data_IF_490289189920
#
_entry.id   IF_490289189920
#
_cell.length_a   1.000
_cell.length_b   1.000
_cell.length_c   1.000
_cell.angle_alpha   90.00
_cell.angle_beta   90.00
_cell.angle_gamma   90.00
#
_symmetry.space_group_name_H-M   'P 1'
#
loop_
_entity.id
_entity.type
_entity.pdbx_description
1 polymer ?
#
# COMPACT_ATOMS: atom_id res chain seq x y z
N UNK A 1 3.27 26.77 41.19
CA UNK A 1 2.31 26.33 40.26
C UNK A 1 3.05 26.28 38.55
N UNK A 2 4.84 26.30 39.21
CA UNK A 2 5.19 26.40 37.25
C UNK A 2 5.32 24.86 36.85
N UNK A 3 5.30 23.38 37.83
CA UNK A 3 5.32 22.12 37.41
C UNK A 3 4.10 21.38 36.11
N UNK A 4 3.22 22.59 36.60
CA UNK A 4 1.85 22.00 36.09
C UNK A 4 1.92 22.43 34.47
N UNK A 5 2.58 23.46 34.28
CA UNK A 5 2.83 24.27 32.92
C UNK A 5 3.73 23.35 32.18
N UNK A 6 5.11 23.05 32.37
CA UNK A 6 5.80 22.18 31.88
C UNK A 6 5.38 21.29 31.21
N UNK A 7 4.48 20.35 32.38
CA UNK A 7 4.27 19.34 31.65
C UNK A 7 2.84 19.19 30.82
N UNK A 8 2.07 20.23 30.85
CA UNK A 8 0.86 20.91 29.88
C UNK A 8 1.80 20.86 28.19
N UNK A 9 3.04 21.24 28.14
CA UNK A 9 3.66 21.91 27.08
C UNK A 9 4.31 20.46 26.54
N UNK A 10 5.01 20.07 27.21
CA UNK A 10 5.49 18.74 26.71
C UNK A 10 4.47 17.74 26.37
N UNK A 11 3.52 17.29 27.31
CA UNK A 11 2.39 16.42 26.54
C UNK A 11 1.81 17.02 24.84
N UNK A 12 1.82 18.18 24.76
CA UNK A 12 1.31 18.85 23.39
C UNK A 12 2.14 19.69 23.16
N UNK A 13 3.62 19.41 22.72
CA UNK A 13 4.46 18.97 22.11
C UNK A 13 4.47 17.42 21.33
N UNK A 14 4.05 16.42 22.14
CA UNK A 14 4.04 15.05 21.85
C UNK A 14 3.02 14.61 20.98
N UNK A 15 1.87 15.41 21.31
CA UNK A 15 0.83 15.25 20.15
C UNK A 15 1.04 16.12 18.98
N UNK A 16 1.38 16.71 19.03
CA UNK A 16 1.64 17.25 17.74
C UNK A 16 3.38 16.68 16.79
N UNK A 17 3.94 15.89 17.79
CA UNK A 17 4.69 15.38 16.77
C UNK A 17 3.73 13.91 16.17
N UNK A 18 3.18 13.42 16.81
CA UNK A 18 2.43 12.43 16.82
C UNK A 18 1.30 12.46 15.79
N UNK A 19 0.23 13.70 15.93
CA UNK A 19 -0.45 13.84 14.66
C UNK A 19 0.49 14.57 13.09
N UNK A 20 1.68 14.80 13.15
CA UNK A 20 2.63 15.09 12.18
C UNK A 20 3.33 13.61 11.46
N UNK A 21 3.41 12.66 12.66
CA UNK A 21 4.03 11.57 12.17
C UNK A 21 2.82 11.13 11.51
N UNK A 22 1.50 10.98 12.02
CA UNK A 22 0.12 10.71 11.53
C UNK A 22 0.39 11.34 10.05
N UNK A 23 0.15 12.54 9.87
CA UNK A 23 0.00 13.42 8.52
C UNK A 23 0.97 13.01 7.56
N UNK A 24 1.94 12.56 7.53
CA UNK A 24 2.95 12.21 6.78
C UNK A 24 2.40 11.03 5.86
N UNK A 25 1.77 10.40 6.54
CA UNK A 25 1.12 9.08 5.76
C UNK A 25 -0.22 9.71 4.53
N UNK A 26 -1.00 10.59 4.91
CA UNK A 26 -1.75 11.13 3.83
C UNK A 26 -1.94 11.52 2.19
N UNK A 27 -0.37 12.07 2.09
CA UNK A 27 -0.58 12.41 1.13
C UNK A 27 0.06 11.75 -0.10
N UNK A 28 0.16 10.50 -0.07
CA UNK A 28 -0.20 9.21 -0.89
C UNK A 28 -0.61 10.10 -2.38
N UNK A 29 -0.15 10.42 -3.47
CA UNK A 29 -0.56 9.75 -4.85
C UNK A 29 -0.10 8.94 -6.17
N UNK A 30 -0.72 8.28 -6.78
CA UNK A 30 -0.44 7.53 -7.65
C UNK A 30 1.02 7.58 -8.29
N UNK A 31 1.36 9.27 -8.21
CA UNK A 31 3.08 9.17 -8.97
C UNK A 31 4.04 8.80 -8.03
N UNK A 32 3.87 8.54 -7.42
CA UNK A 32 4.79 8.36 -5.99
C UNK A 32 5.34 6.78 -5.91
N UNK A 33 4.19 5.86 -7.01
CA UNK A 33 4.63 4.58 -6.84
C UNK A 33 5.59 4.48 -8.02
N UNK A 34 6.72 3.42 -7.55
CA UNK A 34 7.57 3.36 -8.49
C UNK A 34 7.09 2.35 -9.56
N UNK A 35 7.45 2.30 -10.92
CA UNK A 35 6.87 1.02 -11.94
C UNK A 35 8.04 -0.31 -11.70
N UNK A 36 6.86 -1.17 -11.94
CA UNK A 36 6.94 -2.92 -11.58
C UNK A 36 8.37 -3.15 -12.71
N UNK A 37 8.61 -2.34 -13.88
CA UNK A 37 9.75 -3.08 -14.47
C UNK A 37 11.49 -3.35 -14.34
N UNK A 38 11.70 -3.10 -13.15
CA UNK A 38 13.33 -3.23 -12.93
C UNK A 38 13.43 -3.92 -11.60
N UNK A 39 12.33 -4.76 -12.04
CA UNK A 39 12.41 -5.91 -10.15
C UNK A 39 12.27 -5.34 -8.57
N UNK A 40 11.61 -4.33 -8.83
CA UNK A 40 11.73 -3.92 -7.41
C UNK A 40 11.40 -4.46 -6.81
N UNK A 41 12.42 -4.16 -5.29
CA UNK A 41 12.21 -4.97 -4.17
C UNK A 41 11.20 -3.95 -3.14
N UNK A 42 10.85 -5.02 -2.41
CA UNK A 42 9.94 -4.52 -0.64
C UNK A 42 10.55 -3.53 -0.36
N UNK A 43 12.08 -3.31 -0.27
CA UNK A 43 12.91 -1.97 0.74
C UNK A 43 12.61 -1.20 -0.68
N UNK A 44 12.87 -1.32 -2.15
CA UNK A 44 12.47 -0.17 -2.57
C UNK A 44 11.28 0.67 -2.60
N UNK A 45 10.04 -0.27 -2.41
CA UNK A 45 8.93 0.51 -2.57
C UNK A 45 8.53 0.92 -0.76
N UNK A 46 9.09 0.44 0.01
CA UNK A 46 8.56 1.34 0.90
C UNK A 46 9.97 1.71 1.49
N UNK A 47 10.64 1.88 0.66
CA UNK A 47 11.46 3.48 0.31
C UNK A 47 10.82 4.90 0.03
N UNK A 48 10.21 4.31 -1.09
CA UNK A 48 9.55 5.25 -2.28
C UNK A 48 7.99 5.81 -1.28
N UNK A 49 7.70 4.95 -0.65
CA UNK A 49 5.91 5.18 -0.15
C UNK A 49 5.83 5.42 1.07
N UNK A 50 6.76 4.24 1.19
CA UNK A 50 6.56 4.31 3.24
C UNK A 50 5.78 3.24 3.49
N UNK A 51 5.69 3.15 5.02
CA UNK A 51 5.14 1.60 5.22
C UNK A 51 3.75 1.21 4.87
N UNK A 52 3.21 0.15 4.14
CA UNK A 52 1.92 0.49 4.11
C UNK A 52 0.87 0.45 5.08
N UNK A 53 -0.43 0.58 4.49
CA UNK A 53 -1.42 0.88 5.77
C UNK A 53 -1.75 -0.47 5.77
N UNK A 54 -1.93 -1.47 5.71
CA UNK A 54 -2.46 -2.83 5.85
C UNK A 54 -1.44 -3.56 4.72
N UNK A 55 -1.40 -4.72 5.74
CA UNK A 55 -0.25 -6.10 4.77
C UNK A 55 -1.47 -6.95 5.31
N UNK A 56 -1.14 -8.06 4.41
CA UNK A 56 -1.11 -9.60 4.46
C UNK A 56 -0.23 -10.30 3.98
N UNK A 57 -0.10 -11.57 4.63
CA UNK A 57 1.17 -12.98 4.31
C UNK A 57 0.11 -13.74 4.28
N UNK A 58 -1.84 -13.83 4.26
CA UNK A 58 -2.35 -14.89 4.54
C UNK A 58 -3.06 -15.22 2.89
N UNK A 59 -2.60 -17.11 2.41
CA UNK A 59 -2.89 -17.22 1.42
C UNK A 59 -4.65 -17.07 1.39
N UNK A 60 -5.75 -17.22 1.97
CA UNK A 60 -6.87 -16.76 2.08
C UNK A 60 -6.72 -14.81 1.43
N UNK A 61 -6.31 -14.16 2.40
CA UNK A 61 -6.76 -12.99 2.24
C UNK A 61 -5.87 -12.30 0.67
N UNK A 62 -4.70 -12.76 0.59
CA UNK A 62 -4.06 -12.92 -1.09
C UNK A 62 -4.75 -13.07 -2.29
N UNK A 63 -5.73 -14.20 -2.10
CA UNK A 63 -6.09 -15.17 -3.37
C UNK A 63 -7.64 -14.04 -3.16
N UNK A 64 -8.04 -14.14 -2.33
CA UNK A 64 -9.60 -13.10 -2.09
C UNK A 64 -9.69 -11.59 -2.96
N UNK A 65 -8.41 -11.29 -2.29
CA UNK A 65 -8.71 -9.95 -3.30
C UNK A 65 -7.89 -9.85 -4.34
N UNK A 66 -7.07 -10.72 -4.85
CA UNK A 66 -6.53 -11.09 -6.74
C UNK A 66 -7.68 -11.58 -6.99
N UNK A 67 -8.49 -12.61 -6.98
CA UNK A 67 -9.89 -12.61 -7.74
C UNK A 67 -10.37 -11.18 -7.88
N UNK A 68 -10.78 -10.16 -6.25
CA UNK A 68 -11.53 -9.13 -6.35
C UNK A 68 -11.18 -8.22 -7.49
N UNK A 69 -9.69 -8.01 -7.43
CA UNK A 69 -8.89 -7.73 -8.66
C UNK A 69 -9.42 -7.65 -10.08
N UNK A 70 -8.83 -9.16 -9.45
CA UNK A 70 -9.35 -9.49 -11.43
C UNK A 70 -10.31 -9.33 -11.97
N UNK A 71 -11.44 -9.77 -11.12
CA UNK A 71 -12.93 -9.82 -11.64
C UNK A 71 -13.01 -7.90 -12.21
N UNK A 72 -12.93 -7.55 -11.40
CA UNK A 72 -13.37 -5.76 -11.39
C UNK A 72 -12.11 -5.27 -12.80
N UNK A 73 -10.81 -5.51 -12.95
CA UNK A 73 -10.03 -5.41 -14.33
C UNK A 73 -10.90 -5.85 -15.62
N UNK A 74 -11.49 -7.42 -15.58
CA UNK A 74 -12.30 -8.07 -16.31
C UNK A 74 -13.59 -7.06 -16.67
N UNK A 75 -14.11 -6.66 -15.69
CA UNK A 75 -15.17 -6.17 -16.09
C UNK A 75 -14.83 -4.40 -16.77
N UNK A 76 -13.80 -4.21 -16.75
CA UNK A 76 -13.27 -2.74 -16.80
C UNK A 76 -12.86 -2.89 -18.76
N UNK A 77 -13.06 -1.87 -19.46
CA UNK A 77 -12.75 -1.61 -20.27
C UNK A 77 -11.10 -1.23 -20.45
N UNK A 78 -10.99 -0.60 -19.50
CA UNK A 78 -9.48 -0.07 -18.87
C UNK A 78 -8.40 -0.95 -17.90
N UNK A 79 -7.53 -1.88 -18.19
CA UNK A 79 -7.14 -2.56 -17.35
C UNK A 79 -6.01 -1.75 -16.24
N UNK A 80 -7.23 -2.48 -14.85
CA UNK A 80 -6.16 -1.63 -13.65
C UNK A 80 -4.88 -2.47 -12.96
N UNK A 81 -4.47 -3.49 -13.44
CA UNK A 81 -3.26 -3.55 -13.22
C UNK A 81 -2.23 -3.48 -14.15
N UNK A 82 -0.77 -3.25 -13.51
CA UNK A 82 0.03 -2.80 -14.55
C UNK A 82 0.49 -4.16 -15.22
N UNK A 83 0.50 -4.90 -14.39
CA UNK A 83 0.82 -5.96 -15.14
C UNK A 83 0.22 -7.44 -15.33
N UNK A 84 -0.15 -7.94 -16.76
CA UNK A 84 -1.17 -8.98 -16.63
C UNK A 84 -0.27 -10.04 -17.85
N UNK A 85 0.44 -11.20 -17.29
CA UNK A 85 0.45 -12.58 -17.91
C UNK A 85 1.15 -13.52 -16.77
N UNK A 86 0.26 -14.32 -16.63
CA UNK A 86 0.88 -15.46 -15.72
C UNK A 86 1.47 -15.59 -14.33
N UNK A 87 0.38 -15.14 -13.17
CA UNK A 87 0.61 -15.05 -12.21
C UNK A 87 -0.30 -15.95 -11.63
N UNK A 88 -0.05 -16.63 -10.66
CA UNK A 88 -1.04 -17.82 -10.11
C UNK A 88 -0.77 -17.33 -8.22
N UNK A 89 -1.34 -17.89 -7.20
CA UNK A 89 -1.58 -17.59 -5.81
C UNK A 89 -1.17 -18.45 -5.37
N UNK A 90 -0.62 -18.74 -4.52
CA UNK A 90 0.19 -20.17 -3.67
C UNK A 90 1.83 -20.56 -3.97
N UNK A 91 2.31 -21.82 -4.81
CA UNK A 91 3.79 -22.09 -4.62
C UNK A 91 4.13 -22.10 -6.27
N UNK A 92 4.94 -21.21 -6.66
CA UNK A 92 5.09 -21.44 -8.37
C UNK A 92 4.79 -20.07 -9.16
N UNK A 93 5.11 -18.87 -9.35
CA UNK A 93 4.94 -18.08 -9.16
C UNK A 93 4.03 -16.94 -8.52
N UNK A 94 3.67 -16.95 -7.27
CA UNK A 94 3.01 -16.41 -6.41
C UNK A 94 2.79 -15.42 -6.08
N UNK A 95 1.82 -14.39 -6.22
CA UNK A 95 2.01 -13.86 -4.93
C UNK A 95 1.53 -14.14 -3.87
N UNK A 96 2.64 -13.75 -2.68
CA UNK A 96 2.68 -14.18 -1.39
C UNK A 96 1.77 -13.08 -0.29
N UNK A 97 2.11 -12.02 -0.61
CA UNK A 97 1.63 -10.99 -0.56
C UNK A 97 1.10 -9.58 -1.10
N UNK A 98 0.00 -8.95 -0.14
CA UNK A 98 -0.79 -7.73 -0.70
C UNK A 98 -0.29 -6.80 0.19
N UNK A 99 -0.18 -5.30 -0.13
CA UNK A 99 0.24 -4.68 0.70
C UNK A 99 -0.84 -3.16 0.50
N UNK A 100 -1.48 -2.57 0.57
CA UNK A 100 -2.48 -1.51 0.15
C UNK A 100 -2.30 0.10 0.94
N UNK A 101 -2.11 0.60 0.22
CA UNK A 101 -2.15 2.32 0.62
C UNK A 101 -2.88 2.69 0.29
N UNK A 102 -3.14 4.05 1.34
CA UNK A 102 -4.25 4.90 1.04
C UNK A 102 -4.03 6.15 0.38
N UNK A 103 -3.72 6.92 -0.44
CA UNK A 103 -3.98 7.49 -1.27
C UNK A 103 -4.83 9.19 -0.60
N UNK A 104 -3.89 10.04 -0.84
CA UNK A 104 -4.96 11.52 -0.55
C UNK A 104 -6.32 11.97 -0.78
N UNK A 105 -6.97 10.73 -1.66
CA UNK A 105 -7.95 11.27 -2.64
C UNK A 105 -9.44 10.26 -1.97
N UNK A 106 -8.61 9.28 -1.05
CA UNK A 106 -9.47 8.14 -0.53
C UNK A 106 -9.07 6.95 -1.15
N UNK A 107 -8.81 7.00 -2.72
CA UNK A 107 -8.59 5.78 -2.92
C UNK A 107 -7.38 5.03 -2.38
N UNK A 108 -7.32 3.69 -2.69
CA UNK A 108 -5.79 3.06 -2.13
C UNK A 108 -5.30 2.41 -4.55
N UNK A 109 -3.57 2.30 -3.61
CA UNK A 109 -3.28 1.63 -4.22
C UNK A 109 -2.92 0.30 -3.56
N UNK A 110 -3.10 -1.04 -4.57
CA UNK A 110 -2.91 -2.54 -4.34
C UNK A 110 -1.52 -3.07 -4.48
N UNK A 111 -0.91 -3.29 -4.08
CA UNK A 111 0.79 -3.45 -4.34
C UNK A 111 0.62 -5.37 -4.09
N UNK A 112 1.20 -6.23 -4.87
CA UNK A 112 1.35 -7.76 -4.53
C UNK A 112 2.84 -8.09 -4.91
N UNK A 113 3.35 -8.96 -3.94
CA UNK A 113 4.67 -9.19 -3.72
C UNK A 113 4.83 -10.70 -3.98
N UNK A 114 5.86 -11.34 -4.37
CA UNK A 114 6.52 -12.79 -4.45
C UNK A 114 7.30 -12.17 -3.84
N UNK A 115 7.98 -13.27 -3.00
CA UNK A 115 9.19 -13.41 -2.07
C UNK A 115 10.08 -11.76 -1.73
N UNK A 116 9.02 -11.12 -1.43
CA UNK A 116 9.83 -9.42 -1.31
C UNK A 116 10.21 -9.07 -2.68
N UNK A 117 10.02 -9.21 -3.99
CA UNK A 117 9.78 -8.52 -4.99
C UNK A 117 7.99 -8.15 -4.87
N UNK A 118 8.14 -6.44 -6.05
CA UNK A 118 7.10 -6.50 -6.60
C UNK A 118 6.64 -6.76 -7.66
N UNK A 119 5.46 -7.19 -7.69
CA UNK A 119 5.20 -8.41 -9.06
C UNK A 119 3.91 -7.55 -9.67
N UNK A 120 2.81 -6.79 -9.17
CA UNK A 120 1.57 -6.01 -9.47
C UNK A 120 1.58 -4.74 -8.77
N UNK A 121 1.27 -3.92 -9.30
CA UNK A 121 0.30 -2.75 -8.64
C UNK A 121 -0.43 -2.12 -9.84
N UNK A 122 -1.51 -1.85 -8.48
CA UNK A 122 -2.52 -1.30 -9.79
C UNK A 122 -2.63 0.47 -10.14
N UNK A 123 -2.88 0.61 -11.36
CA UNK A 123 -2.09 1.16 -12.27
C UNK A 123 -3.29 2.88 -11.92
N UNK A 124 -4.10 2.56 -11.54
CA UNK A 124 -5.44 3.80 -11.06
C UNK A 124 -5.82 3.36 -9.47
N UNK A 125 -5.77 4.61 -8.40
CA UNK A 125 -6.57 4.13 -7.53
C UNK A 125 -7.84 3.69 -7.58
N UNK A 126 -8.24 2.79 -6.52
CA UNK A 126 -9.42 2.17 -6.38
C UNK A 126 -10.14 2.18 -5.05
N UNK A 127 -11.60 2.04 -5.54
CA UNK A 127 -12.07 2.04 -3.79
C UNK A 127 -12.00 0.52 -3.47
N UNK A 128 -11.15 0.77 -2.14
CA UNK A 128 -10.83 -0.33 -1.26
C UNK A 128 -11.24 0.13 0.02
N UNK A 129 -12.67 -0.72 0.08
CA UNK A 129 -12.86 -0.46 1.69
C UNK A 129 -13.65 -2.07 1.88
#
# INVERSE_FOLDING_TARGET
>A
MMKKLGMVITCLAMILLLVSCANKRKDLVLSNFPSVQNELTEKDLVKAVGAPHEKSSSLSDVTQLYEKLLKMDLSSSESILSQKSNWTVGINGIITDYYVYKLKDGKSVIVFLSKGKVVAITRKGIDYE
#
